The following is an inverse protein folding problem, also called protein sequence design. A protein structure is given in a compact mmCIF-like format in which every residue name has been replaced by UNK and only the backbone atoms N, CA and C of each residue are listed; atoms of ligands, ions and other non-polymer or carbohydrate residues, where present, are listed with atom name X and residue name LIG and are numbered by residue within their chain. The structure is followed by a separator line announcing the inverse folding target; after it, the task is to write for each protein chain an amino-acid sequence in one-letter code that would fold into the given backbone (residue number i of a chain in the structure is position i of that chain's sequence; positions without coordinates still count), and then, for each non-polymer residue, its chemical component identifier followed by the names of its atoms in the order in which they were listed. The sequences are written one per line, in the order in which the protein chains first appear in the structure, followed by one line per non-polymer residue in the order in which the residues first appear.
data_IF_093376141870
#
_entry.id   IF_093376141870
#
_cell.length_a   1.000
_cell.length_b   1.000
_cell.length_c   1.000
_cell.angle_alpha   90.00
_cell.angle_beta   90.00
_cell.angle_gamma   90.00
#
_symmetry.space_group_name_H-M   'P 1'
#
loop_
_entity.id
_entity.type
_entity.pdbx_description
1 polymer ?
#
# COMPACT_ATOMS: atom_id res chain seq x y z
N UNK A 1 -23.73 -6.53 -6.86
CA UNK A 1 -22.56 -6.45 -7.32
C UNK A 1 -21.95 -6.24 -5.93
N UNK A 2 -20.95 -7.13 -6.15
CA UNK A 2 -19.82 -6.73 -4.75
C UNK A 2 -18.80 -6.19 -4.94
N UNK A 3 -18.17 -5.35 -3.87
CA UNK A 3 -16.78 -4.33 -4.02
C UNK A 3 -16.02 -4.70 -2.59
N UNK A 4 -14.31 -5.29 -3.05
CA UNK A 4 -13.88 -6.00 -1.91
C UNK A 4 -12.75 -5.16 -2.35
N UNK A 5 -12.18 -4.40 -0.67
CA UNK A 5 -11.01 -2.75 -0.52
C UNK A 5 -9.91 -4.06 0.01
N UNK A 6 -9.14 -4.22 -0.73
CA UNK A 6 -7.56 -4.87 0.02
C UNK A 6 -6.33 -3.59 0.28
N UNK A 7 -6.24 -3.71 1.16
CA UNK A 7 -4.50 -3.06 1.68
C UNK A 7 -3.47 -3.79 1.29
N UNK A 8 -2.47 -3.43 1.61
CA UNK A 8 -1.15 -3.91 0.93
C UNK A 8 -0.27 -2.92 1.63
N UNK A 9 -0.30 -2.98 2.75
CA UNK A 9 0.53 -2.12 3.61
C UNK A 9 2.13 -3.08 3.95
N UNK A 10 3.02 -2.19 4.43
CA UNK A 10 4.47 -2.14 4.70
C UNK A 10 5.37 -1.78 4.95
N UNK A 11 6.67 -2.10 5.05
CA UNK A 11 7.72 -0.98 4.67
C UNK A 11 8.31 -0.51 3.73
N UNK A 12 9.08 0.62 3.36
CA UNK A 12 9.80 0.84 2.27
C UNK A 12 10.50 -0.23 1.93
N UNK A 13 10.54 0.19 0.30
CA UNK A 13 11.16 -1.22 -0.39
C UNK A 13 11.10 -2.98 -0.42
N UNK A 14 9.44 -3.26 0.58
CA UNK A 14 8.97 -4.24 1.37
C UNK A 14 8.47 -5.03 -0.20
N UNK A 15 8.14 -4.23 -1.14
CA UNK A 15 7.67 -4.66 -2.13
C UNK A 15 5.90 -4.94 -2.74
N UNK A 16 5.70 -4.10 -1.98
CA UNK A 16 4.00 -4.06 -2.43
C UNK A 16 3.72 -3.37 -3.51
N UNK A 17 4.10 -2.65 -4.13
CA UNK A 17 4.09 -2.26 -5.61
C UNK A 17 4.42 -4.00 -6.35
N UNK A 18 5.53 -4.44 -6.27
CA UNK A 18 5.09 -5.83 -7.22
C UNK A 18 3.87 -6.65 -6.81
N UNK A 19 3.80 -6.91 -5.80
CA UNK A 19 3.10 -7.69 -5.11
C UNK A 19 1.21 -7.11 -5.44
N UNK A 20 1.00 -6.04 -5.67
CA UNK A 20 -0.49 -5.39 -6.18
C UNK A 20 -0.47 -5.33 -7.29
N UNK A 21 0.64 -5.31 -8.21
CA UNK A 21 0.64 -5.53 -9.38
C UNK A 21 0.14 -7.25 -9.81
N UNK A 22 1.28 -7.79 -9.31
CA UNK A 22 0.95 -9.77 -9.80
C UNK A 22 -0.50 -9.99 -9.29
N UNK A 23 -0.61 -9.38 -8.05
CA UNK A 23 -2.73 -9.75 -7.60
C UNK A 23 -3.62 -8.77 -8.69
N UNK A 24 -3.39 -8.00 -9.61
CA UNK A 24 -4.18 -7.04 -10.33
C UNK A 24 -4.22 -7.98 -11.71
N UNK A 25 -3.07 -8.54 -12.36
CA UNK A 25 -3.43 -9.58 -13.27
C UNK A 25 -3.76 -11.00 -12.88
N UNK A 26 -3.63 -11.08 -12.04
CA UNK A 26 -4.56 -12.46 -11.33
C UNK A 26 -6.16 -12.32 -11.00
N UNK A 27 -6.40 -11.40 -10.39
CA UNK A 27 -7.77 -10.85 -10.47
C UNK A 27 -8.79 -9.93 -11.32
N UNK A 28 -9.34 -10.65 -11.80
CA UNK A 28 -10.31 -9.83 -12.45
C UNK A 28 -11.27 -8.77 -12.04
N UNK A 29 -11.28 -7.72 -12.48
CA UNK A 29 -12.31 -6.54 -12.43
C UNK A 29 -11.36 -5.97 -11.16
N UNK A 30 -10.06 -5.83 -11.45
CA UNK A 30 -9.45 -5.43 -10.37
C UNK A 30 -8.55 -3.83 -11.01
N UNK A 31 -8.81 -2.90 -9.97
CA UNK A 31 -7.41 -2.16 -9.86
C UNK A 31 -6.44 -1.51 -8.93
N UNK A 32 -5.67 -0.92 -8.86
CA UNK A 32 -4.62 -0.32 -8.20
C UNK A 32 -4.77 0.94 -7.78
N UNK A 33 -4.60 1.24 -6.65
CA UNK A 33 -4.11 2.80 -5.95
C UNK A 33 -3.11 2.95 -5.19
N UNK A 34 -2.48 4.00 -5.55
CA UNK A 34 -0.46 3.28 -5.25
C UNK A 34 -0.13 4.76 -4.21
N UNK A 35 -0.05 4.61 -3.00
CA UNK A 35 -0.19 5.96 -1.99
C UNK A 35 0.95 7.21 -2.36
N UNK A 36 2.43 6.29 -3.52
CA UNK A 36 3.38 7.20 -3.58
C UNK A 36 2.78 8.12 -4.89
N UNK A 37 1.80 8.14 -5.55
CA UNK A 37 1.07 8.81 -6.25
C UNK A 37 0.57 10.18 -5.95
N UNK A 38 0.48 10.25 -4.09
CA UNK A 38 0.09 11.05 -3.27
C UNK A 38 0.97 11.88 -2.17
N UNK A 39 2.17 11.97 -2.71
CA UNK A 39 3.20 12.65 -2.33
C UNK A 39 3.08 14.04 -2.23
N UNK A 40 2.87 15.21 -1.66
CA UNK A 40 2.78 16.61 -2.00
C UNK A 40 4.27 16.82 -2.31
N UNK A 41 4.36 18.34 -3.35
CA UNK A 41 5.32 18.46 -3.77
C UNK A 41 6.81 18.30 -2.38
N UNK A 42 8.03 18.50 -3.24
CA UNK A 42 9.07 18.61 -2.05
C UNK A 42 9.11 19.94 -1.25
N UNK A 43 8.68 21.44 -2.00
CA UNK A 43 8.80 22.72 -1.61
C UNK A 43 8.15 22.63 -0.32
N UNK A 44 7.05 21.69 -0.08
CA UNK A 44 6.27 22.05 1.02
C UNK A 44 6.45 20.98 1.96
N UNK A 45 7.20 19.87 1.81
CA UNK A 45 7.46 19.01 2.86
C UNK A 45 8.58 19.57 3.80
N UNK A 46 8.09 19.57 4.82
CA UNK A 46 9.22 20.47 5.91
C UNK A 46 10.08 19.10 6.00
N UNK A 47 11.62 20.14 6.44
CA UNK A 47 12.98 19.36 7.20
C UNK A 47 12.88 19.44 8.31
N UNK A 48 13.92 18.24 9.39
CA UNK A 48 13.74 18.54 10.68
C UNK A 48 15.51 19.50 11.03
N UNK A 49 16.03 19.50 12.15
CA UNK A 49 17.30 20.12 12.46
C UNK A 49 18.34 19.01 11.87
N UNK A 50 18.15 18.12 11.23
CA UNK A 50 19.04 17.56 10.70
C UNK A 50 19.06 17.87 9.30
N UNK A 51 18.14 18.46 8.37
CA UNK A 51 17.56 18.68 7.08
C UNK A 51 17.33 17.48 6.91
N UNK A 52 16.63 16.42 7.43
CA UNK A 52 15.95 15.37 7.00
C UNK A 52 14.45 15.56 6.36
N UNK A 53 14.53 15.78 5.37
CA UNK A 53 13.05 15.75 4.74
C UNK A 53 11.62 14.87 5.60
N UNK A 54 10.51 15.44 5.73
CA UNK A 54 9.68 15.14 6.66
C UNK A 54 8.47 13.83 6.23
N UNK A 55 8.95 13.26 4.88
CA UNK A 55 8.25 12.21 4.18
C UNK A 55 7.70 11.09 4.51
N UNK A 56 7.91 10.28 5.66
CA UNK A 56 7.60 9.19 6.50
C UNK A 56 6.12 9.72 7.26
N UNK A 57 5.39 10.79 6.97
CA UNK A 57 4.35 11.06 7.70
C UNK A 57 2.86 11.44 6.71
N UNK A 58 1.48 11.06 7.15
CA UNK A 58 0.31 11.24 6.59
C UNK A 58 0.72 13.09 5.60
N UNK A 59 1.38 13.64 6.66
CA UNK A 59 1.65 15.27 6.25
C UNK A 59 2.19 15.54 5.01
N UNK A 60 3.02 14.41 4.81
CA UNK A 60 3.95 14.97 3.72
C UNK A 60 2.72 14.06 2.00
N UNK A 61 1.37 13.59 2.44
CA UNK A 61 0.32 12.89 1.57
C UNK A 61 -0.80 14.19 1.31
N UNK A 62 -1.00 14.02 0.19
CA UNK A 62 -2.63 14.38 -0.18
C UNK A 62 -3.59 13.11 0.00
N UNK A 63 -3.72 12.49 1.36
CA UNK A 63 -4.51 11.89 1.59
C UNK A 63 -5.92 12.01 0.96
N UNK A 64 -6.17 13.59 1.73
CA UNK A 64 -7.56 14.08 0.99
C UNK A 64 -7.60 13.54 -0.48
N UNK A 65 -7.05 13.54 -1.57
CA UNK A 65 -7.35 13.24 -3.19
C UNK A 65 -7.36 11.90 -3.50
N UNK A 66 -6.18 11.20 -2.11
CA UNK A 66 -6.35 9.55 -2.35
C UNK A 66 -7.65 8.65 -2.30
N UNK A 67 -8.74 9.84 -0.96
CA UNK A 67 -9.67 9.19 -0.56
C UNK A 67 -10.86 9.43 -1.33
N UNK A 68 -10.93 10.92 -2.22
CA UNK A 68 -11.84 11.03 -3.03
C UNK A 68 -11.12 9.98 -4.64
N UNK A 69 -10.35 9.17 -4.92
CA UNK A 69 -10.22 8.37 -5.84
C UNK A 69 -10.71 7.07 -5.26
N UNK A 70 -10.57 6.81 -3.81
CA UNK A 70 -11.16 5.52 -3.24
C UNK A 70 -12.71 5.94 -3.56
N UNK A 71 -13.19 6.64 -3.23
CA UNK A 71 -14.75 7.30 -3.10
C UNK A 71 -15.18 7.31 -4.22
N UNK A 72 -14.71 7.87 -5.53
CA UNK A 72 -14.74 7.57 -7.03
C UNK A 72 -15.32 5.36 -7.83
N UNK A 73 -14.06 5.15 -7.21
CA UNK A 73 -14.02 3.63 -7.19
C UNK A 73 -15.22 3.16 -6.42
N UNK A 74 -15.22 3.68 -5.11
CA UNK A 74 -16.84 2.72 -4.21
C UNK A 74 -18.16 3.33 -4.87
N UNK A 75 -18.30 4.32 -5.24
CA UNK A 75 -19.28 4.52 -6.70
C UNK A 75 -19.50 3.81 -7.53
N UNK A 76 -18.96 3.89 -8.65
CA UNK A 76 -18.76 3.19 -9.73
C UNK A 76 -17.53 2.61 -10.37
N UNK A 77 -17.39 1.48 -9.82
CA UNK A 77 -16.23 0.79 -10.30
C UNK A 77 -15.71 0.53 -11.60
N UNK A 78 -16.92 0.25 -12.06
CA UNK A 78 -16.93 -0.09 -13.78
C UNK A 78 -16.24 1.30 -14.68
N UNK A 79 -16.77 2.30 -14.31
CA UNK A 79 -16.61 3.22 -14.90
C UNK A 79 -14.62 4.25 -14.52
N UNK A 80 -14.88 3.85 -13.17
CA UNK A 80 -13.56 4.17 -12.38
C UNK A 80 -12.60 3.35 -13.27
N UNK A 81 -12.86 2.45 -13.50
CA UNK A 81 -11.79 1.29 -14.51
C UNK A 81 -11.21 1.70 -15.89
N UNK A 82 -12.39 1.72 -16.44
CA UNK A 82 -12.30 2.09 -17.80
C UNK A 82 -11.91 3.38 -18.01
N UNK A 83 -12.15 4.65 -17.20
CA UNK A 83 -11.67 5.68 -17.64
C UNK A 83 -9.99 5.90 -17.45
N UNK A 84 -9.46 4.90 -16.38
CA UNK A 84 -7.79 4.60 -16.59
C UNK A 84 -7.21 3.42 -17.46
N UNK A 85 -8.27 3.03 -18.16
CA UNK A 85 -7.48 2.00 -19.12
C UNK A 85 -7.68 0.40 -19.11
N UNK A 86 -8.30 0.01 -18.09
CA UNK A 86 -8.95 -1.18 -17.63
C UNK A 86 -10.01 -1.45 -18.16
N UNK A 87 -9.56 -2.96 -19.02
CA UNK A 87 -10.63 -4.06 -18.96
C UNK A 87 -11.52 -4.70 -18.23
N UNK A 88 -13.03 -4.13 -17.95
CA UNK A 88 -13.52 -5.01 -17.52
C UNK A 88 -14.75 -5.66 -17.64
N UNK A 89 -14.46 -7.21 -17.29
CA UNK A 89 -15.20 -8.18 -17.42
C UNK A 89 -16.39 -8.08 -17.27
N UNK A 90 -17.70 -8.12 -18.23
CA UNK A 90 -18.96 -8.00 -18.02
C UNK A 90 -19.05 -9.83 -17.63
N UNK A 91 -19.70 -10.07 -16.57
CA UNK A 91 -20.17 -11.91 -16.47
C UNK A 91 -21.67 -11.91 -16.84
N UNK A 92 -22.11 -12.91 -17.44
CA UNK A 92 -23.66 -12.97 -17.64
C UNK A 92 -24.53 -12.71 -16.72
N UNK A 93 -24.48 -12.58 -15.74
CA UNK A 93 -25.38 -11.89 -14.67
C UNK A 93 -24.66 -10.92 -14.20
N UNK A 94 -24.54 -9.58 -14.00
CA UNK A 94 -24.63 -8.45 -13.30
C UNK A 94 -24.64 -8.39 -11.99
N UNK A 95 -25.52 -9.33 -11.46
CA UNK A 95 -25.89 -9.60 -10.03
C UNK A 95 -24.65 -10.54 -9.20
N UNK A 96 -23.94 -10.90 -9.32
CA UNK A 96 -22.82 -12.10 -9.41
C UNK A 96 -21.47 -11.16 -9.57
N UNK A 97 -21.05 -10.03 -10.11
CA UNK A 97 -20.03 -9.22 -10.08
C UNK A 97 -19.51 -9.17 -8.87
N UNK A 98 -18.03 -9.37 -8.86
CA UNK A 98 -17.12 -8.86 -7.61
C UNK A 98 -16.07 -7.52 -8.35
N UNK A 99 -16.09 -6.67 -7.48
CA UNK A 99 -14.87 -5.39 -7.80
C UNK A 99 -13.80 -5.35 -7.07
N UNK A 100 -12.46 -5.60 -7.02
CA UNK A 100 -10.90 -5.55 -6.25
C UNK A 100 -10.38 -4.29 -6.44
N UNK A 101 -10.89 -3.34 -5.45
CA UNK A 101 -9.41 -2.63 -5.15
C UNK A 101 -8.55 -2.78 -4.58
N UNK A 102 -7.03 -2.90 -4.85
CA UNK A 102 -6.39 -3.43 -4.21
C UNK A 102 -5.39 -1.70 -3.85
N UNK A 103 -5.51 -0.98 -2.62
CA UNK A 103 -4.41 0.17 -1.68
C UNK A 103 -3.32 -0.28 -1.23
N UNK A 104 -2.32 0.19 -2.07
CA UNK A 104 -0.66 0.08 -1.87
C UNK A 104 -0.21 0.77 -1.11
N UNK A 105 0.59 0.88 -0.20
CA UNK A 105 1.47 2.30 0.40
C UNK A 105 1.98 1.90 1.93
N UNK A 106 2.93 2.75 2.17
CA UNK A 106 3.68 2.40 3.35
C UNK A 106 3.17 3.04 4.95
N UNK A 107 2.02 3.95 4.19
CA UNK A 107 1.19 4.40 5.82
C UNK A 107 0.05 4.35 5.61
N UNK A 108 -1.13 3.57 4.38
CA UNK A 108 -2.23 3.49 4.43
C UNK A 108 -3.00 2.68 5.56
N UNK A 109 -2.67 1.90 6.68
CA UNK A 109 -3.37 1.80 7.66
C UNK A 109 -3.25 2.64 9.08
N UNK A 110 -2.55 3.61 8.62
CA UNK A 110 -2.05 4.65 9.77
C UNK A 110 -3.36 5.61 9.21
N UNK A 111 -4.05 5.59 8.71
CA UNK A 111 -5.12 6.77 7.94
C UNK A 111 -6.20 6.16 8.53
N UNK A 112 -7.11 6.57 9.36
CA UNK A 112 -7.88 5.81 9.87
C UNK A 112 -9.62 5.90 9.19
N UNK A 113 -9.75 6.98 8.59
CA UNK A 113 -10.97 6.89 7.43
C UNK A 113 -10.66 5.76 5.98
N UNK A 114 -9.26 5.65 5.89
CA UNK A 114 -8.76 5.10 4.92
C UNK A 114 -9.28 3.57 5.33
N UNK A 115 -8.70 3.12 6.59
CA UNK A 115 -8.45 2.16 7.42
C UNK A 115 -9.76 1.58 7.14
N UNK A 116 -10.76 2.45 7.74
CA UNK A 116 -12.26 1.49 7.83
C UNK A 116 -12.51 1.01 7.00
N UNK A 117 -12.17 1.26 5.59
CA UNK A 117 -12.85 0.96 4.22
C UNK A 117 -12.37 -0.25 3.77
N UNK A 118 -10.97 -0.76 4.44
CA UNK A 118 -10.26 -1.98 3.89
C UNK A 118 -11.01 -3.24 4.52
N UNK A 119 -11.08 -4.43 3.56
CA UNK A 119 -11.91 -5.38 3.83
C UNK A 119 -10.96 -6.23 4.28
N UNK A 120 -9.37 -6.48 3.70
CA UNK A 120 -8.51 -7.59 4.02
C UNK A 120 -7.12 -6.39 3.99
N UNK A 121 -6.34 -6.95 5.15
CA UNK A 121 -5.28 -6.43 5.19
C UNK A 121 -4.12 -7.11 5.31
N UNK A 122 -3.00 -6.56 4.45
CA UNK A 122 -1.55 -7.67 4.43
C UNK A 122 -0.48 -6.80 5.11
N UNK A 123 0.22 -7.09 5.50
CA UNK A 123 1.55 -5.94 6.06
C UNK A 123 2.39 -6.69 5.55
N UNK A 124 3.75 -6.11 5.27
CA UNK A 124 4.81 -7.11 4.17
C UNK A 124 6.57 -6.26 5.30
N UNK A 125 6.65 -7.22 5.50
CA UNK A 125 8.05 -6.87 6.45
C UNK A 125 9.38 -7.80 5.54
N UNK A 126 10.30 -6.96 6.20
CA UNK A 126 11.67 -7.64 5.64
C UNK A 126 12.38 -7.27 6.81
N UNK A 127 13.55 -7.98 7.08
CA UNK A 127 14.49 -7.07 8.12
C UNK A 127 15.02 -6.52 7.72
N UNK A 128 15.78 -5.08 8.82
CA UNK A 128 16.16 -4.11 8.90
C UNK A 128 17.49 -4.10 8.13
N UNK A 129 18.63 -4.71 7.41
CA UNK A 129 19.75 -4.89 7.02
C UNK A 129 19.09 -4.97 4.95
N UNK A 130 17.99 -5.97 4.99
CA UNK A 130 17.72 -6.05 4.04
C UNK A 130 16.62 -4.77 3.24
N UNK A 131 16.00 -4.08 4.57
CA UNK A 131 15.53 -3.19 3.93
C UNK A 131 16.58 -1.89 3.99
N UNK A 132 17.35 -1.99 4.40
CA UNK A 132 18.22 -0.79 4.53
C UNK A 132 19.19 -0.98 3.20
N UNK A 133 19.66 -2.23 2.58
CA UNK A 133 20.44 -2.76 1.54
C UNK A 133 19.34 -2.13 0.04
N UNK A 134 18.19 -2.45 0.17
CA UNK A 134 17.31 -2.27 -0.80
C UNK A 134 17.23 -0.52 -0.68
N UNK A 135 17.12 -0.03 -0.08
CA UNK A 135 16.52 1.38 0.31
C UNK A 135 17.64 1.65 -0.27
N UNK A 136 18.96 1.72 -0.01
CA UNK A 136 20.39 2.26 -0.64
C UNK A 136 20.53 1.83 -1.99
N UNK A 137 19.76 0.31 -2.61
CA UNK A 137 19.92 0.69 -4.26
C UNK A 137 18.88 1.02 -4.92
N UNK A 138 17.92 1.96 -3.81
CA UNK A 138 16.90 2.73 -4.67
C UNK A 138 16.89 4.08 -5.48
N UNK A 139 17.01 4.48 -6.11
CA UNK A 139 17.23 6.24 -6.40
C UNK A 139 15.90 7.08 -6.74
N UNK A 140 15.83 7.77 -5.21
CA UNK A 140 14.47 9.06 -4.92
C UNK A 140 14.69 10.03 -5.65
N UNK A 141 13.74 10.86 -5.74
CA UNK A 141 13.90 12.35 -5.94
C UNK A 141 12.86 13.21 -5.07
N UNK A 142 13.65 14.20 -4.74
CA UNK A 142 15.22 13.94 -4.27
C UNK A 142 15.47 12.57 -3.58
N UNK A 143 16.90 12.66 -3.99
CA UNK A 143 17.76 11.65 -3.17
C UNK A 143 17.78 11.35 -1.38
N UNK A 144 17.71 10.31 -1.07
CA UNK A 144 17.93 10.16 0.76
C UNK A 144 19.27 11.08 0.47
N UNK A 145 19.80 11.58 1.61
CA UNK A 145 20.64 12.55 1.77
C UNK A 145 21.53 11.15 2.90
N UNK A 146 22.61 11.21 2.92
CA UNK A 146 23.51 10.90 4.09
C UNK A 146 23.20 10.58 5.18
N UNK A 147 22.87 9.41 5.49
CA UNK A 147 22.22 8.91 7.38
C UNK A 147 20.51 8.94 7.29
N UNK A 148 19.72 9.71 6.17
CA UNK A 148 18.31 9.78 6.05
C UNK A 148 17.98 8.31 6.81
N UNK A 149 18.02 6.83 6.22
CA UNK A 149 17.58 5.47 6.32
C UNK A 149 17.69 5.54 8.19
N UNK A 150 18.62 5.50 8.22
CA UNK A 150 19.14 5.58 10.02
C UNK A 150 18.78 6.33 11.08
N UNK A 151 18.72 7.80 10.82
CA UNK A 151 18.29 8.66 11.27
C UNK A 151 16.65 9.15 11.11
N UNK A 152 16.23 8.67 9.72
CA UNK A 152 14.74 9.18 9.53
C UNK A 152 13.57 8.21 9.57
N UNK A 153 14.40 7.16 8.28
CA UNK A 153 12.92 6.32 7.60
C UNK A 153 13.33 5.24 8.61
N UNK A 154 13.80 4.37 9.15
CA UNK A 154 13.52 3.27 10.05
C UNK A 154 12.68 3.45 11.17
N UNK A 155 13.68 4.90 12.05
CA UNK A 155 12.90 6.04 13.33
C UNK A 155 11.15 5.64 13.15
N UNK A 156 11.09 6.04 11.98
CA UNK A 156 9.73 6.57 11.33
C UNK A 156 8.83 5.26 11.09
N UNK A 157 9.48 4.40 10.61
CA UNK A 157 9.01 2.98 10.28
C UNK A 157 8.49 2.08 11.62
N UNK A 158 9.19 2.58 12.51
CA UNK A 158 8.79 1.79 13.93
C UNK A 158 7.79 2.74 14.95
N UNK A 159 7.58 4.20 14.46
CA UNK A 159 6.96 4.90 15.19
C UNK A 159 5.64 4.28 14.46
N UNK A 160 5.55 4.85 12.77
CA UNK A 160 4.40 4.10 12.40
C UNK A 160 3.59 2.82 12.96
N UNK A 161 4.58 1.86 12.79
CA UNK A 161 4.48 0.56 13.06
C UNK A 161 3.61 0.30 14.55
N UNK A 162 4.25 0.87 15.43
CA UNK A 162 3.44 1.05 16.43
C UNK A 162 2.59 1.14 16.85
N UNK A 163 1.73 2.77 16.37
CA UNK A 163 0.61 3.38 16.36
C UNK A 163 -0.61 2.57 15.44
N UNK A 164 0.04 1.93 14.21
CA UNK A 164 -0.66 1.13 13.63
C UNK A 164 -1.17 -0.33 14.10
N UNK A 165 0.01 -0.52 15.13
CA UNK A 165 -0.54 -2.22 15.87
C UNK A 165 -1.07 -1.68 16.91
N UNK A 166 -1.19 -0.25 17.30
CA UNK A 166 -2.42 -0.11 18.67
C UNK A 166 -3.84 0.13 18.18
N UNK A 167 -4.08 0.64 16.55
CA UNK A 167 -4.93 1.55 15.96
C UNK A 167 -5.84 -0.06 14.95
N UNK A 168 -5.19 -1.13 14.49
CA UNK A 168 -5.32 -2.30 13.93
C UNK A 168 -5.88 -3.33 14.24
N UNK A 169 -6.95 -3.54 14.70
CA UNK A 169 -6.80 -5.28 15.70
C UNK A 169 -7.01 -6.21 14.78
N UNK A 170 -6.75 -6.69 13.10
CA UNK A 170 -7.59 -7.58 12.12
C UNK A 170 -6.22 -7.37 11.22
N UNK A 171 -5.30 -7.73 10.87
CA UNK A 171 -3.93 -7.58 9.88
C UNK A 171 -3.35 -8.82 10.19
N UNK A 172 -3.30 -9.47 8.85
CA UNK A 172 -2.49 -10.32 8.43
C UNK A 172 -1.62 -9.82 7.75
N UNK A 173 -0.43 -10.57 8.88
CA UNK A 173 0.94 -10.56 8.79
C UNK A 173 1.63 -11.24 7.44
N UNK A 174 2.48 -10.78 6.37
CA UNK A 174 2.87 -11.69 5.38
C UNK A 174 4.90 -11.52 5.85
N UNK A 175 5.39 -12.02 6.55
CA UNK A 175 6.74 -12.11 6.35
C UNK A 175 7.39 -12.85 5.38
N UNK A 176 8.32 -12.30 4.28
CA UNK A 176 9.11 -12.39 3.43
C UNK A 176 10.82 -12.66 3.96
N UNK A 177 10.87 -13.77 4.14
CA UNK A 177 12.49 -14.14 4.32
C UNK A 177 13.25 -13.80 3.53
N UNK A 178 12.88 -13.69 2.16
CA UNK A 178 13.87 -13.97 0.68
C UNK A 178 13.34 -13.22 -0.15
N UNK A 179 13.52 -12.53 -1.16
CA UNK A 179 13.39 -12.09 -2.44
C UNK A 179 12.34 -12.30 -2.76
N UNK A 180 11.23 -11.37 -3.63
CA UNK A 180 9.75 -11.67 -4.18
C UNK A 180 10.41 -12.28 -5.47
N UNK A 181 10.95 -12.36 -6.33
CA UNK A 181 11.14 -12.73 -7.33
C UNK A 181 11.42 -14.42 -7.10
N UNK A 182 11.49 -14.89 -6.15
CA UNK A 182 10.97 -16.60 -6.11
C UNK A 182 9.92 -17.11 -5.13
N UNK A 183 9.02 -16.23 -4.68
CA UNK A 183 7.88 -16.29 -4.29
C UNK A 183 7.11 -17.37 -5.09
N UNK A 184 7.19 -18.43 -5.42
CA UNK A 184 6.28 -19.15 -5.95
C UNK A 184 4.77 -19.75 -5.28
N UNK A 185 5.15 -19.48 -3.58
CA UNK A 185 4.14 -19.48 -2.46
C UNK A 185 3.83 -18.22 -1.77
N UNK A 186 3.14 -17.29 -1.88
CA UNK A 186 2.59 -17.00 -0.47
C UNK A 186 1.60 -17.42 0.57
N UNK A 187 2.89 -17.68 1.85
CA UNK A 187 1.95 -18.45 2.64
C UNK A 187 1.34 -17.77 3.78
N UNK A 188 -0.22 -17.70 3.70
CA UNK A 188 -0.93 -17.01 4.25
C UNK A 188 -0.84 -17.61 5.56
N UNK A 189 -0.38 -16.79 6.55
CA UNK A 189 -0.87 -17.35 7.77
C UNK A 189 -2.84 -16.97 8.08
N UNK A 190 -3.01 -17.82 8.49
CA UNK A 190 -4.66 -17.56 8.45
C UNK A 190 -5.67 -17.25 7.07
N UNK A 191 -5.27 -17.70 5.86
CA UNK A 191 -5.90 -17.47 5.19
C UNK A 191 -7.06 -18.89 4.98
N UNK A 192 -8.09 -18.80 5.87
CA UNK A 192 -9.05 -20.16 6.34
C UNK A 192 -10.62 -19.81 5.45
N UNK A 193 -10.69 -18.28 4.80
CA UNK A 193 -11.61 -17.68 4.81
C UNK A 193 -12.18 -16.61 3.49
N UNK A 194 -11.32 -17.20 2.44
CA UNK A 194 -11.13 -16.30 1.08
C UNK A 194 -12.15 -17.32 -0.15
N UNK A 195 -12.86 -18.29 0.44
CA UNK A 195 -13.90 -18.94 -0.50
C UNK A 195 -14.69 -19.41 0.55
N UNK A 196 -15.73 -18.79 1.15
CA UNK A 196 -17.18 -18.64 1.60
C UNK A 196 -18.23 -17.82 1.47
#
# INVERSE_FOLDING_TARGET
MRKLILGIGGMTNGGKTTLSKSLQELLQNSCVISQDNFFKDDSVVPADVNGFKQYDTLDALHMDKMMADIGLWQEDPQSFMTSRGHAVKSTASELSSVFILIVEGFLIFNHGPLNSLINKRYFLQIPYETCKERRSSRVYVPPDPPGYFDGYVWPMYLKNRKVMEETVNDMGTVIFEHSISTVTSVTFLNCGELCE
#
